data_IF_168853028739
#
_entry.id   IF_168853028739
#
_cell.length_a   1.000
_cell.length_b   1.000
_cell.length_c   1.000
_cell.angle_alpha   90.00
_cell.angle_beta   90.00
_cell.angle_gamma   90.00
#
_symmetry.space_group_name_H-M   'P 1'
#
loop_
_entity.id
_entity.type
_entity.pdbx_description
1 polymer ?
#
# COMPACT_ATOMS: atom_id res chain seq x y z
N UNK A 1 -6.78 -20.43 0.69
CA UNK A 1 -7.71 -19.38 -0.55
C UNK A 1 -7.83 -18.02 -0.13
N UNK A 2 -7.82 -17.48 -1.24
CA UNK A 2 -7.80 -15.82 -0.67
C UNK A 2 -8.58 -15.00 -1.87
N UNK A 3 -8.87 -13.69 -1.57
CA UNK A 3 -10.20 -13.01 -2.46
C UNK A 3 -9.12 -12.34 -3.74
N UNK A 4 -9.71 -11.71 -4.74
CA UNK A 4 -9.47 -11.46 -5.70
C UNK A 4 -8.24 -9.90 -5.74
N UNK A 5 -8.66 -9.37 -4.05
CA UNK A 5 -8.15 -7.91 -4.01
C UNK A 5 -6.97 -8.37 -3.32
N UNK A 6 -6.80 -9.42 -2.80
CA UNK A 6 -5.72 -10.13 -2.20
C UNK A 6 -4.21 -10.41 -3.30
N UNK A 7 -5.23 -10.90 -4.31
CA UNK A 7 -4.79 -11.57 -5.56
C UNK A 7 -4.11 -10.21 -6.89
N UNK A 8 -5.20 -9.30 -6.70
CA UNK A 8 -4.36 -7.92 -7.28
C UNK A 8 -3.41 -7.21 -6.10
N UNK A 9 -3.03 -6.93 -5.11
CA UNK A 9 -2.27 -6.74 -4.26
C UNK A 9 -1.02 -7.39 -4.53
N UNK A 10 -1.12 -8.96 -4.27
CA UNK A 10 -0.05 -9.64 -4.47
C UNK A 10 0.66 -9.18 -6.15
N UNK A 11 -0.07 -9.65 -7.10
CA UNK A 11 0.19 -9.10 -8.51
C UNK A 11 0.42 -7.70 -8.75
N UNK A 12 0.55 -6.66 -7.71
CA UNK A 12 0.39 -5.75 -8.09
C UNK A 12 0.10 -4.94 -9.30
N UNK A 13 -1.51 -5.38 -9.45
CA UNK A 13 -2.41 -4.62 -10.23
C UNK A 13 -3.64 -4.03 -9.82
N UNK A 14 -4.23 -3.01 -10.32
CA UNK A 14 -5.35 -2.41 -10.14
C UNK A 14 -6.81 -3.59 -10.43
N UNK A 15 -7.70 -3.63 -8.81
CA UNK A 15 -8.64 -4.05 -8.91
C UNK A 15 -9.18 -4.78 -10.10
N UNK A 16 -9.32 -3.30 -10.71
CA UNK A 16 -10.75 -3.28 -12.44
C UNK A 16 -9.64 -4.42 -12.97
N UNK A 17 -8.37 -4.47 -13.70
CA UNK A 17 -7.75 -5.18 -14.03
C UNK A 17 -7.63 -6.76 -13.57
N UNK A 18 -7.66 -6.74 -12.17
CA UNK A 18 -8.19 -8.52 -12.29
C UNK A 18 -9.33 -9.30 -12.40
N UNK A 19 -10.36 -7.61 -12.27
CA UNK A 19 -11.43 -8.63 -12.88
C UNK A 19 -11.58 -8.08 -14.32
N UNK A 20 -10.99 -7.54 -15.40
CA UNK A 20 -11.47 -7.59 -16.72
C UNK A 20 -10.32 -8.72 -17.24
N UNK A 21 -9.72 -9.46 -16.38
CA UNK A 21 -8.52 -10.42 -17.41
C UNK A 21 -9.11 -11.41 -16.46
N UNK A 22 -10.32 -11.67 -15.58
CA UNK A 22 -10.97 -12.82 -15.26
C UNK A 22 -10.38 -13.49 -13.50
N UNK A 23 -9.18 -13.15 -13.17
CA UNK A 23 -9.31 -13.44 -12.13
C UNK A 23 -10.57 -13.54 -10.84
N UNK A 24 -10.95 -14.86 -10.31
CA UNK A 24 -11.91 -15.12 -9.66
C UNK A 24 -12.31 -14.43 -8.66
N UNK A 25 -13.36 -14.29 -8.00
CA UNK A 25 -13.21 -13.29 -6.31
C UNK A 25 -12.69 -14.34 -5.25
N UNK A 26 -12.55 -15.95 -5.43
CA UNK A 26 -11.74 -16.21 -4.34
C UNK A 26 -10.55 -17.12 -5.62
N UNK A 27 -9.44 -17.20 -5.10
CA UNK A 27 -8.50 -18.18 -5.79
C UNK A 27 -7.39 -18.91 -4.64
N UNK A 28 -7.28 -19.85 -4.75
CA UNK A 28 -5.91 -20.78 -4.10
C UNK A 28 -4.47 -19.84 -4.27
N UNK A 29 -3.90 -19.88 -3.30
CA UNK A 29 -2.64 -19.77 -2.77
C UNK A 29 -1.86 -20.42 -4.38
N UNK A 30 -1.79 -21.76 -4.94
CA UNK A 30 -1.41 -22.18 -5.87
C UNK A 30 -1.73 -21.74 -7.21
N UNK A 31 -2.82 -21.40 -7.13
CA UNK A 31 -3.41 -20.97 -8.55
C UNK A 31 -2.49 -18.84 -9.04
N UNK A 32 -2.28 -18.54 -7.95
CA UNK A 32 -1.81 -17.28 -7.51
C UNK A 32 -0.56 -17.13 -7.80
N UNK A 33 0.53 -18.54 -7.75
CA UNK A 33 1.95 -19.26 -8.04
C UNK A 33 2.16 -19.22 -8.86
N UNK A 34 1.06 -19.87 -9.38
CA UNK A 34 1.02 -20.29 -11.11
C UNK A 34 1.02 -18.72 -12.39
N UNK A 35 0.38 -17.54 -11.81
CA UNK A 35 -0.06 -16.95 -12.19
C UNK A 35 1.65 -15.75 -12.08
N UNK A 36 2.14 -15.95 -11.38
CA UNK A 36 3.42 -15.62 -10.79
C UNK A 36 4.14 -16.18 -11.62
N UNK A 37 4.24 -17.49 -11.49
CA UNK A 37 5.75 -18.14 -12.23
C UNK A 37 5.60 -18.32 -13.71
N UNK A 38 4.30 -17.95 -14.37
CA UNK A 38 4.17 -18.39 -15.69
C UNK A 38 3.45 -17.15 -15.60
N UNK A 39 3.71 -16.17 -15.90
CA UNK A 39 2.63 -14.65 -15.95
C UNK A 39 2.45 -14.52 -17.52
N UNK A 40 1.04 -14.31 -17.63
CA UNK A 40 0.53 -14.26 -18.97
C UNK A 40 1.20 -12.98 -19.36
N UNK A 41 0.83 -12.75 -20.52
CA UNK A 41 1.34 -11.58 -21.39
C UNK A 41 1.28 -10.07 -21.23
N UNK A 42 -0.57 -10.54 -20.82
CA UNK A 42 -0.97 -8.77 -20.04
C UNK A 42 -0.70 -8.25 -18.48
N UNK A 43 0.21 -9.05 -18.27
CA UNK A 43 0.74 -9.00 -16.56
C UNK A 43 1.73 -8.56 -16.78
N UNK A 44 2.77 -9.32 -17.61
CA UNK A 44 4.00 -9.09 -18.26
C UNK A 44 4.06 -7.65 -19.13
N UNK A 45 3.55 -7.30 -19.38
CA UNK A 45 3.00 -6.05 -20.16
C UNK A 45 2.40 -4.95 -19.13
N UNK A 46 1.56 -5.17 -18.20
CA UNK A 46 1.52 -4.22 -16.88
C UNK A 46 3.10 -3.74 -15.74
N UNK A 47 3.31 -4.91 -15.66
CA UNK A 47 4.61 -4.78 -15.11
C UNK A 47 5.80 -3.74 -15.81
N UNK A 48 6.22 -4.21 -16.98
CA UNK A 48 6.68 -3.36 -17.82
C UNK A 48 6.37 -2.04 -18.27
N UNK A 49 5.13 -1.33 -18.15
CA UNK A 49 4.65 -0.03 -18.50
C UNK A 49 4.46 0.83 -17.33
N UNK A 50 4.63 0.03 -15.85
CA UNK A 50 4.92 0.37 -14.54
C UNK A 50 6.45 0.20 -13.99
N UNK A 51 7.79 -0.02 -14.65
CA UNK A 51 8.89 0.26 -14.09
C UNK A 51 9.23 1.62 -14.14
N UNK A 52 9.67 2.05 -13.11
CA UNK A 52 10.00 3.48 -12.40
C UNK A 52 9.08 4.40 -11.84
N UNK A 53 7.71 3.88 -11.64
CA UNK A 53 6.48 4.48 -11.04
C UNK A 53 6.45 4.22 -10.07
N UNK A 54 5.53 4.80 -8.96
CA UNK A 54 5.05 3.96 -7.67
C UNK A 54 3.98 2.66 -8.16
N UNK A 55 4.39 1.77 -7.01
CA UNK A 55 3.40 0.70 -7.51
C UNK A 55 1.72 0.79 -6.93
N UNK A 56 0.89 0.06 -7.32
CA UNK A 56 -0.75 0.77 -7.62
C UNK A 56 -0.91 0.18 -6.04
N UNK A 57 -0.61 -0.74 -5.45
CA UNK A 57 -0.32 -1.09 -3.83
C UNK A 57 0.66 -0.89 -3.31
N UNK A 58 0.48 -0.14 -1.64
CA UNK A 58 1.54 0.13 -0.56
C UNK A 58 1.06 -0.59 0.54
N UNK A 59 1.63 -1.00 1.59
CA UNK A 59 1.61 -1.23 2.64
C UNK A 59 1.92 -0.35 3.54
N UNK A 60 1.02 0.14 3.92
CA UNK A 60 1.29 0.99 5.37
C UNK A 60 1.15 0.16 6.77
N UNK A 61 2.26 0.74 7.22
CA UNK A 61 2.38 -0.29 8.63
C UNK A 61 2.11 0.48 10.12
N UNK A 62 1.11 0.67 10.93
CA UNK A 62 1.45 1.06 12.03
C UNK A 62 2.66 0.89 12.88
N UNK A 63 3.61 1.97 13.05
CA UNK A 63 4.69 2.02 13.70
C UNK A 63 4.81 1.68 15.27
N UNK A 64 3.56 1.84 15.77
CA UNK A 64 2.99 1.86 17.52
C UNK A 64 3.00 -0.05 17.61
N UNK A 65 2.11 -0.81 16.58
CA UNK A 65 1.10 -1.91 16.31
C UNK A 65 1.56 -2.85 15.73
N UNK A 66 2.34 -2.39 14.29
CA UNK A 66 2.57 -3.06 13.77
C UNK A 66 1.37 -3.77 12.78
N UNK A 67 0.10 -3.28 12.82
CA UNK A 67 -1.10 -3.13 11.57
C UNK A 67 -0.61 -2.54 10.61
N UNK A 68 -1.11 -3.78 9.79
CA UNK A 68 -0.93 -3.24 7.94
C UNK A 68 -1.74 -3.19 7.50
N UNK A 69 -1.94 -2.01 6.57
CA UNK A 69 -3.52 -1.94 5.22
C UNK A 69 -2.47 -1.89 4.09
N UNK A 70 -3.17 -2.64 3.18
CA UNK A 70 -2.86 -2.44 1.41
C UNK A 70 -3.54 -1.09 1.06
N UNK A 71 -3.10 -0.31 0.20
CA UNK A 71 -3.14 0.97 0.20
C UNK A 71 -3.44 1.11 -1.00
N UNK A 72 -3.89 2.09 -2.12
CA UNK A 72 -3.47 2.79 -3.37
C UNK A 72 -2.76 4.25 -3.02
N UNK A 73 -1.72 4.20 -3.54
CA UNK A 73 -1.05 6.03 -3.16
C UNK A 73 -2.09 6.75 -3.58
N UNK A 74 -1.88 7.95 -3.02
CA UNK A 74 -3.06 9.39 -3.58
C UNK A 74 -1.81 9.98 -3.92
N UNK A 75 -2.47 10.92 -4.83
CA UNK A 75 -1.52 12.18 -5.82
C UNK A 75 -0.58 12.47 -4.76
N UNK A 76 -1.70 13.21 -3.75
CA UNK A 76 -0.95 14.09 -2.71
C UNK A 76 -0.26 13.48 -1.57
N UNK A 77 0.10 12.31 -1.58
CA UNK A 77 0.65 11.41 -0.70
C UNK A 77 1.72 11.87 -0.86
N UNK A 78 2.75 12.51 0.29
CA UNK A 78 4.16 12.65 0.77
C UNK A 78 4.77 11.34 0.98
N UNK A 79 6.17 10.90 0.93
CA UNK A 79 6.54 9.88 1.35
C UNK A 79 6.63 10.13 3.58
N UNK A 80 5.90 9.15 3.64
CA UNK A 80 5.62 9.38 5.35
C UNK A 80 7.04 8.85 5.77
N UNK A 81 7.36 9.34 6.82
CA UNK A 81 8.18 8.94 7.93
C UNK A 81 7.23 7.50 8.52
N UNK A 82 6.35 8.07 9.43
CA UNK A 82 5.54 7.15 10.30
C UNK A 82 3.89 6.94 9.88
N UNK A 83 3.96 6.02 10.38
CA UNK A 83 1.88 5.69 10.09
C UNK A 83 1.62 5.35 11.52
N UNK A 84 0.27 5.95 11.76
CA UNK A 84 -0.06 5.00 13.45
C UNK A 84 -2.25 4.59 12.55
N UNK A 85 -2.14 4.10 13.58
CA UNK A 85 -3.97 3.56 13.31
C UNK A 85 -4.35 4.27 14.58
N UNK A 86 -5.84 4.33 14.57
CA UNK A 86 -7.11 5.36 14.82
C UNK A 86 -7.18 4.20 16.26
N UNK A 87 -6.22 3.68 17.12
CA UNK A 87 -6.16 3.41 18.28
C UNK A 87 -4.74 3.93 18.68
N UNK A 88 -4.05 4.47 18.17
CA UNK A 88 -3.01 5.16 18.98
C UNK A 88 -2.81 6.62 18.28
N UNK A 89 -1.84 7.45 18.90
CA UNK A 89 -1.83 8.62 18.87
C UNK A 89 -0.54 9.33 18.51
N UNK A 90 -0.30 10.29 17.74
CA UNK A 90 1.16 10.70 17.07
C UNK A 90 1.97 11.15 18.36
N UNK A 91 1.93 10.95 19.90
CA UNK A 91 2.58 11.31 20.88
C UNK A 91 3.45 10.06 21.66
N UNK A 92 2.71 8.90 20.62
CA UNK A 92 3.71 7.30 20.94
C UNK A 92 4.54 7.24 19.70
N UNK A 93 4.60 8.10 18.77
CA UNK A 93 5.51 8.04 17.56
C UNK A 93 6.68 8.26 18.35
N UNK A 94 8.30 8.22 17.68
CA UNK A 94 9.22 8.86 17.95
C UNK A 94 9.42 10.65 17.95
N UNK A 95 9.97 10.64 18.84
CA UNK A 95 9.74 12.15 18.69
C UNK A 95 10.90 12.71 17.90
N UNK A 96 10.10 13.85 17.57
CA UNK A 96 10.11 15.06 16.17
C UNK A 96 11.62 15.48 16.41
N UNK A 97 12.56 15.34 15.94
CA UNK A 97 13.86 16.07 15.11
C UNK A 97 13.64 17.47 15.54
N UNK A 98 14.74 17.76 16.71
CA UNK A 98 14.78 19.28 16.84
C UNK A 98 15.01 19.95 15.48
N UNK A 99 14.06 20.96 15.18
CA UNK A 99 13.93 22.12 13.99
C UNK A 99 12.95 21.65 13.32
N UNK A 100 12.35 19.79 13.52
CA UNK A 100 11.30 19.72 12.64
C UNK A 100 9.99 19.60 13.11
N UNK A 101 8.99 19.78 12.46
CA UNK A 101 7.55 20.52 12.72
C UNK A 101 6.60 18.43 12.27
N UNK A 102 6.14 18.28 13.06
CA UNK A 102 4.94 16.84 12.78
C UNK A 102 3.62 17.19 11.83
N UNK A 103 3.77 16.76 10.64
CA UNK A 103 2.11 16.74 9.44
C UNK A 103 2.00 15.46 9.57
N UNK A 104 0.68 16.03 9.98
CA UNK A 104 -0.21 14.34 10.24
C UNK A 104 -1.22 14.65 8.74
N UNK A 105 -1.48 13.54 7.75
CA UNK A 105 -2.25 13.17 7.24
C UNK A 105 -3.30 12.08 7.60
N UNK A 106 -4.18 12.19 7.39
CA UNK A 106 -5.63 11.63 8.29
C UNK A 106 -6.28 11.02 6.51
N UNK A 107 -6.83 9.79 7.35
CA UNK A 107 -7.20 8.93 6.11
C UNK A 107 -6.82 8.47 5.03
N UNK A 108 -5.26 8.01 4.81
CA UNK A 108 -4.20 8.04 4.41
C UNK A 108 -5.16 6.44 3.64
N UNK A 109 -5.05 5.75 4.04
CA UNK A 109 -5.78 4.22 4.71
C UNK A 109 -6.89 3.89 4.94
N UNK A 110 -7.93 3.42 5.03
CA UNK A 110 -9.11 3.27 5.97
C UNK A 110 -8.95 4.15 7.36
N UNK A 111 -8.44 2.99 8.44
CA UNK A 111 -8.09 4.03 9.90
C UNK A 111 -6.76 4.24 10.25
N UNK A 112 -5.65 4.91 9.06
CA UNK A 112 -4.43 5.25 9.40
C UNK A 112 -4.35 6.33 8.72
N UNK A 113 -3.34 6.99 9.72
CA UNK A 113 -2.71 8.55 9.73
C UNK A 113 -1.62 8.14 9.25
N UNK A 114 -0.81 9.02 8.17
CA UNK A 114 0.28 9.00 7.76
C UNK A 114 1.10 10.24 8.43
N UNK A 115 2.59 10.03 8.78
CA UNK A 115 3.14 11.47 9.52
C UNK A 115 4.59 11.81 8.58
N UNK A 116 4.57 12.95 8.22
CA UNK A 116 5.77 13.96 7.56
C UNK A 116 6.25 14.02 9.19
N UNK A 117 7.50 14.23 9.29
CA UNK A 117 8.09 15.08 10.68
C UNK A 117 8.79 16.25 9.05
N UNK A 118 8.25 17.48 8.92
CA UNK A 118 8.66 18.08 8.15
C UNK A 118 10.52 19.25 8.62
N UNK A 119 11.29 20.01 7.87
CA UNK A 119 11.32 21.30 8.67
C UNK A 119 11.44 22.15 8.56
N UNK A 120 11.03 23.08 10.01
CA UNK A 120 10.61 23.84 10.64
C UNK A 120 11.20 24.98 9.70
N UNK A 121 10.19 25.98 9.24
CA UNK A 121 10.15 27.07 8.04
C UNK A 121 10.55 28.22 8.87
#
# INVERSE_FOLDING_TARGET
MMTRRDAAIALDIPLEMATRHGIPSRLEESQLAALQDDPPQWLIQSRQNRQGKRPVWVHLVCTVCGRAEAARPKKWWPDFDFVFCDTHSPSELPAVPAGRVRCEYEQVAGRLTGVVDEAAS
#
